data_IF_325022909949
#
_entry.id   IF_325022909949
#
_cell.length_a   1.000
_cell.length_b   1.000
_cell.length_c   1.000
_cell.angle_alpha   90.00
_cell.angle_beta   90.00
_cell.angle_gamma   90.00
#
_symmetry.space_group_name_H-M   'P 1'
#
loop_
_entity.id
_entity.type
_entity.pdbx_description
1 polymer ?
#
# COMPACT_ATOMS: atom_id res chain seq x y z
N UNK A 1 49.00 -28.87 8.98
CA UNK A 1 48.62 -27.21 9.09
C UNK A 1 48.13 -26.50 8.06
N UNK A 2 48.77 -26.65 6.69
CA UNK A 2 48.44 -25.32 5.79
C UNK A 2 46.84 -26.33 4.82
N UNK A 3 46.70 -27.25 5.08
CA UNK A 3 45.47 -28.01 4.84
C UNK A 3 43.55 -27.38 5.79
N UNK A 4 44.45 -27.17 7.22
CA UNK A 4 43.20 -26.53 8.10
C UNK A 4 43.18 -25.20 7.91
N UNK A 5 44.08 -24.35 7.79
CA UNK A 5 43.98 -22.72 7.41
C UNK A 5 43.01 -22.51 6.49
N UNK A 6 43.08 -23.03 5.64
CA UNK A 6 42.33 -23.16 3.90
C UNK A 6 40.99 -23.28 4.04
N UNK A 7 40.67 -24.55 4.46
CA UNK A 7 39.41 -24.64 5.27
C UNK A 7 38.90 -23.95 6.15
N UNK A 8 39.75 -23.11 7.09
CA UNK A 8 39.09 -22.31 7.66
C UNK A 8 39.21 -21.15 7.09
N UNK A 9 39.97 -20.45 6.06
CA UNK A 9 39.73 -19.33 5.28
C UNK A 9 38.64 -19.61 4.21
N UNK A 10 38.37 -20.49 3.89
CA UNK A 10 36.75 -20.92 2.77
C UNK A 10 35.75 -20.67 3.57
N UNK A 11 35.56 -21.46 4.78
CA UNK A 11 34.32 -21.13 5.97
C UNK A 11 33.82 -19.86 5.68
N UNK A 12 35.56 -19.47 6.71
CA UNK A 12 34.71 -17.86 7.00
C UNK A 12 34.61 -16.53 5.87
N UNK A 13 34.73 -17.11 4.31
CA UNK A 13 34.28 -16.62 3.41
C UNK A 13 33.32 -16.79 2.55
N UNK A 14 32.36 -18.08 2.73
CA UNK A 14 31.41 -18.65 2.88
C UNK A 14 30.65 -18.21 4.01
N UNK A 15 30.15 -17.65 5.16
CA UNK A 15 29.70 -16.97 5.59
C UNK A 15 29.69 -15.58 5.36
N UNK A 16 30.54 -14.84 5.48
CA UNK A 16 30.51 -13.04 5.12
C UNK A 16 29.78 -13.32 3.69
N UNK A 17 29.41 -14.18 2.90
CA UNK A 17 29.23 -13.83 1.69
C UNK A 17 27.48 -14.75 2.00
N UNK A 18 27.09 -15.35 2.71
CA UNK A 18 25.67 -15.51 3.25
C UNK A 18 25.49 -14.55 3.85
N UNK A 19 26.08 -13.68 4.67
CA UNK A 19 25.87 -12.39 5.44
C UNK A 19 25.32 -11.27 4.83
N UNK A 20 26.12 -11.46 3.75
CA UNK A 20 26.03 -9.93 2.74
C UNK A 20 24.69 -10.54 2.17
N UNK A 21 24.38 -11.77 1.39
CA UNK A 21 23.35 -11.98 0.20
C UNK A 21 22.00 -12.29 0.95
N UNK A 22 21.79 -12.56 2.57
CA UNK A 22 20.70 -12.98 3.19
C UNK A 22 19.56 -11.87 3.65
N UNK A 23 20.16 -10.50 3.92
CA UNK A 23 19.24 -9.73 4.29
C UNK A 23 18.86 -8.81 2.46
N UNK A 24 19.84 -8.88 1.15
CA UNK A 24 19.19 -9.19 0.45
C UNK A 24 18.23 -10.02 -0.53
N UNK A 25 18.26 -11.24 -0.75
CA UNK A 25 17.26 -12.03 -0.11
C UNK A 25 16.15 -11.84 0.11
N UNK A 26 16.66 -11.54 1.43
CA UNK A 26 15.28 -11.00 2.48
C UNK A 26 14.69 -10.13 1.81
N UNK A 27 14.35 -8.92 1.31
CA UNK A 27 14.15 -8.08 0.61
C UNK A 27 13.07 -8.28 -0.22
N UNK A 28 14.00 -9.08 -1.45
CA UNK A 28 13.29 -9.39 -2.21
C UNK A 28 12.20 -10.30 -2.24
N UNK A 29 12.54 -11.21 -1.13
CA UNK A 29 11.06 -11.94 -0.98
C UNK A 29 10.21 -11.62 0.19
N UNK A 30 10.36 -10.37 1.02
CA UNK A 30 9.11 -9.82 2.09
C UNK A 30 8.02 -9.41 1.35
N UNK A 31 8.23 -8.83 0.50
CA UNK A 31 6.58 -8.52 -0.83
C UNK A 31 5.84 -9.75 -1.31
N UNK A 32 6.69 -10.92 -1.68
CA UNK A 32 6.04 -12.56 -1.58
C UNK A 32 5.34 -12.94 -0.71
N UNK A 33 5.97 -13.18 0.67
CA UNK A 33 5.66 -13.77 1.97
C UNK A 33 4.40 -12.80 2.59
N UNK A 34 4.35 -11.10 2.16
CA UNK A 34 2.90 -10.44 2.78
C UNK A 34 2.03 -11.02 1.99
N UNK A 35 2.19 -11.65 0.65
CA UNK A 35 0.76 -12.07 -0.40
C UNK A 35 0.18 -12.81 -0.02
N UNK A 36 1.19 -13.69 0.47
CA UNK A 36 0.98 -14.71 1.04
C UNK A 36 -0.15 -15.49 2.06
N UNK A 37 -0.89 -14.76 2.64
CA UNK A 37 -1.52 -14.58 4.32
C UNK A 37 -2.69 -14.96 3.93
N UNK A 38 -3.28 -15.41 4.31
CA UNK A 38 -4.73 -15.82 4.48
C UNK A 38 -5.65 -14.39 4.50
N UNK A 39 -5.12 -13.03 4.96
CA UNK A 39 -5.97 -12.28 5.51
C UNK A 39 -5.72 -11.10 4.41
N UNK A 40 -4.47 -10.90 3.64
CA UNK A 40 -4.89 -10.34 2.09
C UNK A 40 -4.77 -11.45 1.55
N UNK A 41 -5.26 -12.25 1.19
CA UNK A 41 -6.21 -12.69 0.26
C UNK A 41 -7.64 -13.01 0.42
N UNK A 42 -8.59 -12.62 1.23
CA UNK A 42 -9.45 -12.24 1.93
C UNK A 42 -9.89 -10.89 1.62
N UNK A 43 -8.84 -9.96 1.59
CA UNK A 43 -8.81 -8.54 1.90
C UNK A 43 -9.28 -8.18 0.09
N UNK A 44 -8.59 -9.01 -1.10
CA UNK A 44 -8.21 -8.51 -2.20
C UNK A 44 -9.31 -9.54 -2.73
N UNK A 45 -10.44 -10.22 -2.43
CA UNK A 45 -11.56 -11.00 -2.91
C UNK A 45 -12.37 -9.83 -2.22
N UNK A 46 -12.39 -9.20 -1.14
CA UNK A 46 -13.30 -8.26 -0.54
C UNK A 46 -13.36 -7.07 -1.55
N UNK A 47 -12.01 -6.39 -1.76
CA UNK A 47 -11.58 -5.34 -3.03
C UNK A 47 -12.45 -5.35 -4.17
N UNK A 48 -12.58 -7.08 -4.14
CA UNK A 48 -13.28 -7.34 -5.89
C UNK A 48 -14.44 -7.08 -6.42
N UNK A 49 -15.18 -7.77 -5.05
CA UNK A 49 -16.51 -7.57 -4.66
C UNK A 49 -16.80 -6.22 -4.33
N UNK A 50 -16.41 -5.20 -3.88
CA UNK A 50 -16.53 -3.97 -3.78
C UNK A 50 -16.72 -3.01 -4.67
N UNK A 51 -15.40 -3.19 -5.31
CA UNK A 51 -15.33 -2.76 -6.79
C UNK A 51 -15.91 -3.00 -8.10
N UNK A 52 -16.39 -1.70 -9.09
CA UNK A 52 -16.31 -1.89 -10.48
C UNK A 52 -15.65 -3.11 -11.37
N UNK A 53 -15.47 -3.83 -12.25
CA UNK A 53 -14.56 -3.91 -13.29
C UNK A 53 -13.62 -2.76 -13.74
N UNK A 54 -14.16 -1.50 -14.22
CA UNK A 54 -13.29 -0.22 -14.67
C UNK A 54 -12.59 -0.12 -12.98
N UNK A 55 -13.33 -0.07 -11.95
CA UNK A 55 -12.13 1.01 -10.63
C UNK A 55 -11.37 -0.17 -10.48
N UNK A 56 -11.40 -1.91 -10.64
CA UNK A 56 -10.56 -2.70 -10.82
C UNK A 56 -9.24 -2.30 -11.59
N UNK A 57 -9.50 -2.08 -12.81
CA UNK A 57 -8.43 -2.15 -13.90
C UNK A 57 -7.91 -0.84 -13.36
N UNK A 58 -8.42 -0.20 -13.09
CA UNK A 58 -7.76 1.43 -12.81
C UNK A 58 -6.84 1.32 -11.91
N UNK A 59 -7.19 0.85 -10.58
CA UNK A 59 -6.44 0.37 -9.80
C UNK A 59 -5.21 -0.41 -9.69
N UNK A 60 -5.36 -1.06 -10.56
CA UNK A 60 -4.44 -2.12 -11.13
C UNK A 60 -3.02 -1.47 -12.21
N UNK A 61 -3.54 -0.79 -12.96
CA UNK A 61 -3.06 0.15 -13.93
C UNK A 61 -2.56 1.66 -13.39
N UNK A 62 -3.40 2.29 -13.21
CA UNK A 62 -2.94 3.74 -12.31
C UNK A 62 -2.15 3.59 -11.00
N UNK A 63 -2.46 2.56 -10.07
CA UNK A 63 -2.06 2.82 -8.80
C UNK A 63 -2.94 3.24 -8.18
N UNK A 64 -3.54 3.73 -8.28
CA UNK A 64 -4.75 4.68 -7.46
C UNK A 64 -6.00 4.56 -8.16
N UNK A 65 -7.47 4.39 -7.00
CA UNK A 65 -8.88 4.54 -7.28
C UNK A 65 -8.95 5.48 -7.01
N UNK A 66 -10.32 6.24 -8.38
CA UNK A 66 -10.39 7.63 -8.42
C UNK A 66 -11.90 7.09 -7.54
N UNK A 67 -12.70 8.03 -6.75
CA UNK A 67 -13.72 7.91 -5.71
C UNK A 67 -14.29 9.20 -5.87
N UNK A 68 -14.92 9.60 -6.29
CA UNK A 68 -16.09 10.73 -6.66
C UNK A 68 -16.48 11.38 -5.52
N UNK A 69 -16.21 12.46 -4.73
CA UNK A 69 -16.70 13.13 -3.60
C UNK A 69 -18.44 13.32 -3.88
N UNK A 70 -18.99 12.49 -3.29
CA UNK A 70 -20.80 12.77 -2.69
C UNK A 70 -21.19 14.15 -2.54
N UNK A 71 -20.47 14.70 -2.18
CA UNK A 71 -20.85 16.23 -1.72
C UNK A 71 -20.46 17.74 -2.79
N UNK A 72 -19.31 16.97 -3.28
CA UNK A 72 -19.27 18.00 -4.61
C UNK A 72 -18.26 17.81 -5.78
N UNK A 73 -19.20 17.84 -6.76
CA UNK A 73 -19.46 17.59 -8.26
C UNK A 73 -17.96 17.97 -8.66
N UNK A 74 -17.19 18.51 -8.37
CA UNK A 74 -15.67 19.04 -9.37
C UNK A 74 -14.82 18.49 -8.20
N UNK A 75 -14.80 17.27 -6.91
CA UNK A 75 -14.10 17.03 -6.81
C UNK A 75 -13.59 15.57 -6.86
N UNK A 76 -12.60 15.10 -6.61
CA UNK A 76 -12.28 13.23 -6.83
C UNK A 76 -10.98 13.60 -5.74
N UNK A 77 -11.30 12.07 -4.85
CA UNK A 77 -10.43 11.59 -3.89
C UNK A 77 -9.64 10.62 -5.01
N UNK A 78 -7.89 10.49 -4.96
CA UNK A 78 -7.19 9.28 -5.38
C UNK A 78 -6.36 8.88 -3.88
N UNK A 79 -7.37 7.74 -4.14
CA UNK A 79 -6.84 6.60 -3.01
C UNK A 79 -5.41 5.46 -3.61
N UNK A 80 -5.05 5.56 -2.98
CA UNK A 80 -3.45 4.78 -3.25
C UNK A 80 -3.85 3.36 -3.03
N UNK A 81 -2.93 2.54 -4.19
CA UNK A 81 -3.24 0.52 -3.93
C UNK A 81 -2.34 0.54 -2.94
N UNK A 82 -3.21 0.41 -1.36
CA UNK A 82 -2.91 0.49 -0.50
C UNK A 82 -2.16 1.47 1.00
N UNK A 83 -1.36 1.48 1.53
CA UNK A 83 -1.17 2.81 2.28
C UNK A 83 -0.24 3.94 2.02
N UNK A 84 -0.93 4.68 2.21
CA UNK A 84 -0.61 6.30 1.66
C UNK A 84 -1.20 7.67 1.96
N UNK A 85 -1.16 8.77 0.85
CA UNK A 85 -1.79 9.87 1.37
C UNK A 85 -2.99 9.79 0.29
N UNK A 86 -3.96 10.00 0.40
CA UNK A 86 -5.02 10.16 -0.34
C UNK A 86 -4.97 11.49 -1.35
N UNK A 87 -4.79 11.98 -2.16
CA UNK A 87 -4.90 13.02 -3.12
C UNK A 87 -6.31 13.60 -3.06
N UNK A 88 -6.74 14.95 -3.13
CA UNK A 88 -8.01 15.27 -3.46
C UNK A 88 -7.80 16.18 -4.21
N UNK A 89 -8.15 15.86 -5.57
CA UNK A 89 -8.28 16.48 -7.16
C UNK A 89 -9.23 17.64 -6.94
N UNK A 90 -9.33 18.57 -7.05
CA UNK A 90 -10.02 19.98 -7.73
C UNK A 90 -10.05 20.23 -8.99
N UNK A 91 -11.18 20.26 -9.96
CA UNK A 91 -11.03 20.91 -11.08
C UNK A 91 -9.94 20.22 -12.09
N UNK A 92 -9.51 19.36 -11.67
CA UNK A 92 -8.63 18.53 -12.40
C UNK A 92 -6.95 19.00 -11.60
N UNK A 93 -7.02 19.60 -10.70
CA UNK A 93 -5.68 19.21 -10.11
C UNK A 93 -5.50 19.10 -8.56
N UNK A 94 -4.38 18.53 -8.43
CA UNK A 94 -4.47 18.29 -6.56
C UNK A 94 -3.98 19.42 -5.75
N UNK A 95 -4.92 19.41 -4.84
CA UNK A 95 -5.30 20.70 -4.09
C UNK A 95 -4.57 20.57 -2.21
N UNK A 96 -4.56 19.08 -2.02
CA UNK A 96 -4.20 18.81 -0.98
C UNK A 96 -3.96 17.01 -0.72
N UNK A 97 -3.43 16.77 0.14
CA UNK A 97 -3.31 15.46 0.53
C UNK A 97 -3.96 15.40 1.85
N UNK A 98 -4.66 13.89 2.08
CA UNK A 98 -5.14 13.51 3.24
C UNK A 98 -4.66 12.32 3.83
N UNK A 99 -4.20 12.12 5.31
CA UNK A 99 -3.77 11.16 5.52
C UNK A 99 -4.46 10.88 6.55
N UNK A 100 -5.46 9.88 7.00
CA UNK A 100 -5.86 8.73 7.70
C UNK A 100 -5.15 7.25 7.67
N UNK A 101 -5.20 6.61 8.75
CA UNK A 101 -4.54 5.04 9.21
C UNK A 101 -5.72 4.51 9.80
N UNK A 102 -5.72 3.44 9.83
CA UNK A 102 -6.37 2.88 10.84
C UNK A 102 -5.67 2.51 12.28
N UNK A 103 -6.21 2.27 13.17
CA UNK A 103 -5.49 2.48 14.48
C UNK A 103 -4.62 0.62 14.61
N UNK A 104 -5.45 -0.21 13.89
CA UNK A 104 -4.90 -1.60 13.57
C UNK A 104 -4.57 -2.05 12.65
N UNK A 105 -3.43 -2.78 12.22
CA UNK A 105 -2.70 -2.81 10.77
C UNK A 105 -3.62 -3.47 10.05
N UNK A 106 -4.51 -3.02 9.39
CA UNK A 106 -5.10 -3.34 7.49
C UNK A 106 -4.28 -4.54 6.85
N UNK A 107 -4.91 -5.01 6.67
CA UNK A 107 -4.22 -5.61 4.74
C UNK A 107 -4.45 -4.34 3.81
N UNK A 108 -3.35 -4.39 2.80
CA UNK A 108 -3.21 -3.82 1.79
C UNK A 108 -4.66 -3.18 1.61
N UNK A 109 -5.27 -4.00 0.87
CA UNK A 109 -6.61 -4.14 0.00
C UNK A 109 -7.59 -3.70 1.11
N UNK A 110 -7.77 -3.87 2.36
CA UNK A 110 -8.72 -3.66 3.19
C UNK A 110 -8.94 -1.81 3.59
N UNK A 111 -7.27 -1.19 3.54
CA UNK A 111 -7.16 0.27 3.41
C UNK A 111 -7.45 0.63 2.10
N UNK A 112 -7.85 0.38 0.96
CA UNK A 112 -8.25 1.07 -0.21
C UNK A 112 -9.71 0.82 0.04
N UNK A 113 -10.62 -0.58 0.60
CA UNK A 113 -11.81 -0.34 0.39
C UNK A 113 -12.42 0.91 1.91
N UNK A 114 -11.50 0.76 3.14
CA UNK A 114 -11.65 1.92 4.03
C UNK A 114 -11.78 3.26 3.66
N UNK A 115 -10.78 3.87 2.98
CA UNK A 115 -10.69 4.84 1.82
C UNK A 115 -12.25 5.25 1.57
N UNK A 116 -12.66 4.75 0.30
CA UNK A 116 -13.62 4.63 -0.37
C UNK A 116 -14.93 4.27 0.23
N UNK A 117 -14.85 3.71 1.34
CA UNK A 117 -16.57 3.44 2.13
C UNK A 117 -16.49 4.80 2.77
N UNK A 118 -15.52 5.21 3.54
CA UNK A 118 -15.70 6.12 4.40
C UNK A 118 -16.22 7.54 3.48
N UNK A 119 -15.29 7.78 2.44
CA UNK A 119 -15.42 8.84 1.39
C UNK A 119 -17.35 8.77 1.31
N UNK A 120 -17.27 7.40 0.35
CA UNK A 120 -19.03 7.32 -0.07
C UNK A 120 -19.76 7.76 0.93
N UNK A 121 -19.37 7.09 2.27
CA UNK A 121 -20.47 6.71 3.07
C UNK A 121 -20.95 8.03 3.82
N UNK A 122 -19.86 8.63 4.40
CA UNK A 122 -19.41 10.27 5.22
C UNK A 122 -18.25 10.83 5.24
N UNK A 123 -18.25 11.27 3.62
CA UNK A 123 -17.33 12.27 3.86
C UNK A 123 -16.79 13.75 4.58
N UNK A 124 -17.94 14.19 5.32
CA UNK A 124 -17.94 15.10 6.24
C UNK A 124 -16.77 14.75 7.16
N UNK A 125 -17.24 13.45 7.99
CA UNK A 125 -16.87 12.41 9.07
C UNK A 125 -14.91 12.21 8.45
N UNK A 126 -15.21 11.84 7.19
CA UNK A 126 -13.68 11.32 6.63
C UNK A 126 -12.73 12.65 6.38
N UNK A 127 -12.89 13.80 6.03
CA UNK A 127 -12.37 15.15 6.46
C UNK A 127 -12.19 15.75 7.47
N UNK A 128 -12.93 15.25 8.82
CA UNK A 128 -12.53 16.12 10.06
C UNK A 128 -11.96 15.19 10.39
N UNK A 129 -11.91 13.63 10.43
CA UNK A 129 -10.48 12.56 10.73
C UNK A 129 -9.63 12.30 10.03
N UNK A 130 -9.00 13.24 8.65
CA UNK A 130 -7.62 13.60 8.34
C UNK A 130 -7.12 14.45 8.32
N UNK A 131 -5.83 14.41 8.21
CA UNK A 131 -4.84 15.17 8.62
C UNK A 131 -4.39 15.78 7.48
N UNK A 132 -4.13 17.16 6.97
CA UNK A 132 -4.50 17.43 5.83
C UNK A 132 -3.54 18.40 5.61
N UNK A 133 -2.74 17.80 4.21
CA UNK A 133 -1.43 18.76 4.06
C UNK A 133 -1.32 19.57 2.59
N UNK A 134 -1.29 20.96 2.14
CA UNK A 134 -1.40 21.57 1.15
C UNK A 134 -0.79 20.84 -0.33
N UNK A 135 -1.11 20.93 -1.15
CA UNK A 135 -0.18 20.80 -2.21
C UNK A 135 0.13 22.19 -3.18
N UNK A 136 1.98 22.32 -2.95
CA UNK A 136 2.05 23.47 -3.11
C UNK A 136 2.57 23.72 -4.50
#
# INVERSE_FOLDING_TARGET
MIIFTQQVLTTLGWIVLALAVSPMVWLLFQPYFKGLSSAERRAAHLLRDMLTVEQCRQLVWHGYLEVPSPSTTQRVYRVPRGRGYVQVIEHGRPVMRLCIQPVESLPDADVVILHKLMIEGNEEYYLQKANKYLCV
#
